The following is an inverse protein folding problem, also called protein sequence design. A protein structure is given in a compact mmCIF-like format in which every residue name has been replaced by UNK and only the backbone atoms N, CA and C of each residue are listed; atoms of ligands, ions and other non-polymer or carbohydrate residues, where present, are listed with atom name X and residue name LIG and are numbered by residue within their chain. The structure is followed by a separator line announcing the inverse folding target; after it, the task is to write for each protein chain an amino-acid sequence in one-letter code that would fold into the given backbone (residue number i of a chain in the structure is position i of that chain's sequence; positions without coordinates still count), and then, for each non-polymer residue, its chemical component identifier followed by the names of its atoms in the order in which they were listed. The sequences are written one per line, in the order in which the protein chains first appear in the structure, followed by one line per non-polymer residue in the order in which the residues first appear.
data_IF_604749125799
#
_entry.id   IF_604749125799
#
_cell.length_a   1.000
_cell.length_b   1.000
_cell.length_c   1.000
_cell.angle_alpha   90.00
_cell.angle_beta   90.00
_cell.angle_gamma   90.00
#
_symmetry.space_group_name_H-M   'P 1'
#
loop_
_entity.id
_entity.type
_entity.pdbx_description
1 polymer ?
#
# COMPACT_ATOMS: atom_id res chain seq x y z
N UNK A 1 -36.26 -43.24 17.88
CA UNK A 1 -35.72 -42.98 17.12
C UNK A 1 -35.99 -40.93 16.87
N UNK A 2 -35.56 -40.17 17.36
CA UNK A 2 -35.85 -39.31 17.32
C UNK A 2 -34.65 -38.46 16.90
N UNK A 3 -34.39 -37.83 15.57
CA UNK A 3 -33.79 -37.05 15.29
C UNK A 3 -33.50 -35.71 15.96
N UNK A 4 -31.84 -35.79 16.66
CA UNK A 4 -31.68 -34.34 17.13
C UNK A 4 -31.08 -33.43 15.55
N UNK A 5 -32.10 -32.46 15.60
CA UNK A 5 -31.37 -30.85 14.69
C UNK A 5 -30.47 -30.23 15.68
N UNK A 6 -29.39 -30.64 15.11
CA UNK A 6 -27.95 -29.79 15.39
C UNK A 6 -28.26 -28.16 14.41
N UNK A 7 -28.46 -27.12 15.26
CA UNK A 7 -28.98 -25.47 15.16
C UNK A 7 -27.32 -25.55 14.81
N UNK A 8 -27.47 -25.20 13.56
CA UNK A 8 -25.76 -24.32 13.00
C UNK A 8 -25.76 -22.37 13.66
N UNK A 9 -25.61 -22.29 14.33
CA UNK A 9 -25.57 -21.01 14.90
C UNK A 9 -24.20 -20.43 13.44
N UNK A 10 -24.70 -20.03 12.41
CA UNK A 10 -23.94 -18.62 11.51
C UNK A 10 -23.16 -17.51 12.42
N UNK A 11 -22.08 -17.47 12.81
CA UNK A 11 -21.71 -16.23 13.16
C UNK A 11 -21.83 -15.30 12.41
N UNK A 12 -22.32 -14.29 11.92
CA UNK A 12 -22.23 -12.87 11.31
C UNK A 12 -21.26 -11.58 11.80
N UNK A 13 -20.32 -12.10 11.00
CA UNK A 13 -18.94 -11.04 11.12
C UNK A 13 -19.52 -10.21 10.62
N UNK A 14 -19.79 -8.83 11.72
CA UNK A 14 -19.45 -7.86 11.76
C UNK A 14 -18.97 -7.32 10.78
N UNK A 15 -18.98 -6.42 9.63
CA UNK A 15 -17.83 -5.84 8.67
C UNK A 15 -17.65 -4.29 9.83
N UNK A 16 -16.62 -3.87 10.31
CA UNK A 16 -16.00 -2.83 10.65
C UNK A 16 -16.35 -1.82 9.62
N UNK A 17 -16.53 -0.53 9.69
CA UNK A 17 -16.38 0.28 8.64
C UNK A 17 -15.03 0.55 9.01
N UNK A 18 -14.16 0.64 7.52
CA UNK A 18 -12.82 0.94 7.13
C UNK A 18 -12.87 2.10 6.31
N UNK A 19 -12.27 3.17 6.32
CA UNK A 19 -11.86 4.10 5.69
C UNK A 19 -10.43 3.89 4.96
N UNK A 20 -10.46 4.14 3.46
CA UNK A 20 -9.27 3.79 2.92
C UNK A 20 -8.55 5.03 1.84
N UNK A 21 -8.09 5.68 2.07
CA UNK A 21 -6.84 6.39 1.46
C UNK A 21 -5.82 6.43 1.05
N UNK A 22 -5.48 6.45 -0.46
CA UNK A 22 -4.63 6.11 -1.54
C UNK A 22 -4.16 7.02 -2.28
N UNK A 23 -2.96 6.58 -1.92
CA UNK A 23 -2.02 7.76 -2.59
C UNK A 23 -0.92 7.16 -3.44
N UNK A 24 -0.70 8.39 -4.12
CA UNK A 24 0.27 8.41 -5.51
C UNK A 24 1.45 9.15 -5.79
N UNK A 25 2.32 9.04 -7.14
CA UNK A 25 3.19 10.19 -7.49
C UNK A 25 2.77 11.26 -7.71
N UNK A 26 3.46 12.73 -7.43
CA UNK A 26 2.68 13.71 -7.78
C UNK A 26 3.05 13.53 -9.26
N UNK A 27 1.85 14.09 -10.01
CA UNK A 27 1.63 13.89 -11.41
C UNK A 27 0.21 13.03 -12.03
N UNK A 28 0.24 12.25 -10.85
CA UNK A 28 -0.59 10.92 -11.33
C UNK A 28 -2.09 10.62 -10.23
N UNK A 29 -2.12 12.21 -9.52
CA UNK A 29 -3.06 12.08 -8.36
C UNK A 29 -4.92 12.83 -9.48
N UNK A 30 -5.69 11.86 -8.63
CA UNK A 30 -6.98 12.80 -9.07
C UNK A 30 -7.34 13.79 -8.07
N UNK A 31 -6.78 13.75 -6.67
CA UNK A 31 -7.01 15.10 -5.65
C UNK A 31 -6.01 15.22 -5.15
N UNK A 32 -6.22 16.06 -4.32
CA UNK A 32 -5.48 16.23 -2.94
C UNK A 32 -6.41 16.44 -1.40
N UNK A 33 -5.08 15.62 -0.27
CA UNK A 33 -5.90 16.09 0.80
C UNK A 33 -5.25 17.49 1.66
N UNK A 34 -5.79 17.34 2.67
CA UNK A 34 -5.75 18.54 3.25
C UNK A 34 -4.33 18.83 3.71
N UNK A 35 -3.27 18.04 3.55
CA UNK A 35 -1.79 18.49 3.67
C UNK A 35 -1.10 18.35 2.20
N UNK A 36 -1.69 18.30 1.14
CA UNK A 36 -1.63 18.47 0.13
C UNK A 36 -0.71 17.14 -0.51
N UNK A 37 -0.88 16.36 -0.18
CA UNK A 37 -0.60 14.85 -1.11
C UNK A 37 -1.56 14.48 -1.70
N UNK A 38 -0.85 13.52 -2.95
CA UNK A 38 -1.53 13.04 -4.19
C UNK A 38 -2.42 11.94 -3.74
N UNK A 39 -3.04 12.11 -4.22
CA UNK A 39 -4.77 10.85 -3.56
C UNK A 39 -5.02 10.57 -5.32
N UNK A 40 -5.11 9.12 -5.40
CA UNK A 40 -5.83 8.60 -5.86
C UNK A 40 -7.87 7.83 -5.76
N UNK A 41 -8.21 8.16 -5.83
CA UNK A 41 -9.88 7.36 -6.17
C UNK A 41 -9.73 6.20 -6.28
N UNK A 42 -9.08 5.67 -7.48
CA UNK A 42 -9.12 4.06 -7.89
C UNK A 42 -8.17 3.28 -7.39
N UNK A 43 -8.47 2.11 -6.67
CA UNK A 43 -7.57 1.26 -6.55
C UNK A 43 -6.64 0.69 -7.96
N UNK A 44 -5.75 0.92 -8.33
CA UNK A 44 -4.90 0.78 -9.67
C UNK A 44 -3.42 0.78 -9.05
N UNK A 45 -2.69 0.14 -10.50
CA UNK A 45 -1.17 -0.18 -10.25
C UNK A 45 -0.48 1.49 -10.06
N UNK A 46 -1.01 2.67 -10.15
CA UNK A 46 -0.65 4.02 -9.86
C UNK A 46 -0.70 4.51 -8.25
N UNK A 47 -1.18 3.60 -7.64
CA UNK A 47 -0.93 3.46 -5.66
C UNK A 47 -0.17 3.16 -5.47
N UNK A 48 0.46 3.49 -4.66
CA UNK A 48 1.57 3.62 -4.09
C UNK A 48 2.16 3.62 -2.51
N UNK A 49 1.15 3.97 -1.96
CA UNK A 49 1.23 3.83 -0.20
C UNK A 49 -0.81 3.62 0.26
N UNK A 50 -0.98 3.25 0.91
CA UNK A 50 -2.56 3.18 1.68
C UNK A 50 -2.59 3.53 3.00
N UNK A 51 -3.18 4.81 3.45
CA UNK A 51 -3.18 4.75 4.53
C UNK A 51 -5.25 3.63 5.52
N UNK A 52 -4.91 2.86 6.63
CA UNK A 52 -6.22 1.76 6.34
C UNK A 52 -7.01 2.56 7.53
N UNK A 53 -7.67 2.96 8.15
CA UNK A 53 -8.02 3.68 9.00
C UNK A 53 -9.64 3.00 9.42
N UNK A 54 -9.25 2.06 10.93
CA UNK A 54 -10.51 1.24 11.52
C UNK A 54 -10.86 1.81 12.77
N UNK A 55 -12.00 1.90 13.20
CA UNK A 55 -12.11 2.38 14.51
C UNK A 55 -10.98 2.12 15.60
N UNK A 56 -10.64 1.80 15.89
CA UNK A 56 -9.96 1.10 16.74
C UNK A 56 -7.68 1.19 16.35
N UNK A 57 -7.86 1.29 14.75
CA UNK A 57 -6.55 1.70 14.94
C UNK A 57 -6.42 2.07 13.15
N UNK A 58 -5.04 2.70 13.10
CA UNK A 58 -4.43 3.05 11.59
C UNK A 58 -3.62 2.34 11.34
N UNK A 59 -3.32 1.56 10.17
CA UNK A 59 -2.32 0.87 9.46
C UNK A 59 -1.92 1.96 8.15
N UNK A 60 -0.32 1.47 7.98
CA UNK A 60 -0.33 2.64 6.83
C UNK A 60 0.50 1.45 6.06
N UNK A 61 0.74 1.18 4.82
CA UNK A 61 0.94 0.53 3.91
C UNK A 61 1.85 1.39 2.74
N UNK A 62 2.88 0.54 2.08
CA UNK A 62 3.57 1.10 1.07
C UNK A 62 3.99 0.10 0.21
N UNK A 63 4.31 0.52 -0.88
CA UNK A 63 4.48 -0.18 -1.88
C UNK A 63 5.99 -0.55 -2.06
N UNK A 64 6.45 -2.30 -1.91
CA UNK A 64 7.43 -2.79 -1.87
C UNK A 64 7.59 -3.72 -3.24
N UNK A 65 9.21 -3.66 -3.85
CA UNK A 65 9.07 -4.75 -4.83
C UNK A 65 9.93 -5.66 -3.87
N UNK A 66 10.73 -6.71 -5.34
CA UNK A 66 10.71 -8.24 -5.10
C UNK A 66 11.80 -8.41 -3.93
N UNK A 67 12.78 -7.46 -3.49
CA UNK A 67 13.85 -7.87 -2.82
C UNK A 67 13.83 -6.84 -1.11
N UNK A 68 12.46 -6.37 -1.01
CA UNK A 68 11.92 -5.68 0.33
C UNK A 68 12.08 -4.24 0.12
N UNK A 69 13.29 -3.77 -1.13
CA UNK A 69 13.36 -2.21 -1.63
C UNK A 69 11.73 -1.73 -1.47
N UNK A 70 11.75 -0.43 -0.85
CA UNK A 70 10.34 0.48 -1.10
C UNK A 70 10.23 0.70 -2.93
N UNK A 71 9.36 0.71 -3.39
CA UNK A 71 9.40 0.45 -4.74
C UNK A 71 9.48 2.34 -5.06
N UNK A 72 9.80 2.33 -5.82
CA UNK A 72 10.88 3.75 -6.43
C UNK A 72 10.08 4.11 -7.98
N UNK A 73 8.74 4.99 -8.13
CA UNK A 73 8.16 5.32 -9.14
C UNK A 73 9.04 5.97 -10.52
N UNK A 74 10.23 6.50 -9.85
CA UNK A 74 10.75 7.43 -10.99
C UNK A 74 12.34 6.47 -11.28
N UNK A 75 12.71 5.55 -10.75
CA UNK A 75 14.01 4.79 -10.83
C UNK A 75 13.87 4.95 -12.62
N UNK A 76 15.42 5.09 -13.22
CA UNK A 76 15.90 4.14 -14.06
C UNK A 76 15.74 2.93 -14.48
N UNK A 77 15.85 2.18 -13.37
CA UNK A 77 15.70 0.65 -12.97
C UNK A 77 14.24 0.60 -12.97
N UNK A 78 13.60 0.93 -13.97
CA UNK A 78 11.99 0.40 -13.85
C UNK A 78 12.18 -1.37 -13.94
N UNK A 79 11.50 -1.67 -13.00
CA UNK A 79 11.68 -3.19 -12.69
C UNK A 79 11.21 -3.92 -13.80
N UNK A 80 10.24 -2.73 -15.13
CA UNK A 80 9.82 -3.49 -16.33
C UNK A 80 10.38 -4.39 -17.34
N UNK A 81 12.03 -4.56 -17.27
CA UNK A 81 12.38 -5.21 -17.17
C UNK A 81 12.95 -6.91 -16.93
N UNK A 82 12.66 -6.93 -15.58
CA UNK A 82 12.29 -7.89 -14.94
C UNK A 82 10.54 -8.58 -14.99
N UNK A 83 9.64 -7.55 -15.44
CA UNK A 83 8.45 -7.74 -15.10
C UNK A 83 8.07 -9.19 -16.14
N UNK A 84 8.62 -9.27 -17.69
CA UNK A 84 8.30 -10.17 -18.22
C UNK A 84 8.90 -11.42 -17.77
N UNK A 85 9.80 -11.66 -17.00
CA UNK A 85 10.50 -12.95 -16.47
C UNK A 85 9.70 -13.35 -15.14
N UNK A 86 9.47 -12.95 -14.25
CA UNK A 86 9.03 -12.64 -12.74
C UNK A 86 7.12 -13.27 -13.30
N UNK A 87 6.42 -12.83 -14.12
CA UNK A 87 4.89 -13.12 -14.23
C UNK A 87 5.31 -14.50 -15.04
N UNK A 88 6.38 -14.85 -15.59
CA UNK A 88 6.39 -16.61 -16.25
C UNK A 88 6.48 -17.39 -15.08
N UNK A 89 6.66 -16.89 -13.86
CA UNK A 89 7.36 -17.79 -12.28
C UNK A 89 6.15 -17.53 -11.58
N UNK A 90 4.82 -16.52 -11.67
CA UNK A 90 3.98 -16.47 -10.85
C UNK A 90 4.45 -15.78 -9.45
N UNK A 91 5.44 -15.13 -9.40
CA UNK A 91 6.28 -14.29 -8.48
C UNK A 91 5.50 -13.02 -8.54
N UNK A 92 4.89 -12.23 -7.70
CA UNK A 92 4.76 -10.69 -7.30
C UNK A 92 5.53 -9.77 -7.38
N UNK A 93 5.64 -9.25 -8.43
CA UNK A 93 6.09 -8.14 -8.49
C UNK A 93 6.69 -7.26 -7.58
N UNK A 94 5.25 -6.11 -6.78
CA UNK A 94 4.85 -5.38 -5.84
C UNK A 94 3.89 -6.21 -4.95
N UNK A 95 4.07 -5.57 -3.52
CA UNK A 95 3.15 -6.06 -2.76
C UNK A 95 3.15 -4.53 -1.88
N UNK A 96 2.23 -4.56 -1.08
CA UNK A 96 1.78 -3.37 0.15
C UNK A 96 2.24 -4.02 1.62
N UNK A 97 3.35 -3.61 2.39
CA UNK A 97 3.92 -4.29 3.29
C UNK A 97 3.29 -3.04 4.37
N UNK A 98 3.25 -3.38 5.09
CA UNK A 98 2.75 -2.25 6.63
C UNK A 98 3.95 -1.68 7.28
N UNK A 99 3.70 -0.82 7.43
CA UNK A 99 4.74 0.28 8.28
C UNK A 99 4.59 1.11 9.18
N UNK A 100 5.47 1.15 9.47
CA UNK A 100 5.19 2.42 10.73
C UNK A 100 5.12 3.78 10.25
N UNK A 101 4.54 4.43 11.09
CA UNK A 101 4.17 5.57 10.89
C UNK A 101 5.02 6.78 9.83
N UNK A 102 6.27 6.95 10.81
CA UNK A 102 7.83 7.66 10.61
C UNK A 102 7.78 7.42 9.10
N UNK A 103 8.16 5.98 8.86
CA UNK A 103 8.40 5.41 7.40
C UNK A 103 7.34 6.00 6.32
N UNK A 104 5.77 5.74 6.37
CA UNK A 104 4.86 6.60 5.62
C UNK A 104 5.16 7.67 5.31
N UNK A 105 5.23 8.44 6.14
CA UNK A 105 5.53 9.99 6.29
C UNK A 105 6.80 10.32 5.49
N UNK A 106 7.98 9.91 5.34
CA UNK A 106 9.03 10.04 4.58
C UNK A 106 8.97 9.30 3.00
N UNK A 107 7.92 8.40 2.88
CA UNK A 107 7.77 8.11 1.70
C UNK A 107 6.38 9.17 1.02
N UNK A 108 5.49 9.37 1.42
CA UNK A 108 4.39 10.34 1.36
C UNK A 108 5.38 11.69 0.46
N UNK A 109 6.39 11.99 1.59
CA UNK A 109 7.03 13.29 1.22
C UNK A 109 8.02 13.21 -0.06
N UNK A 110 8.72 11.70 -0.64
CA UNK A 110 9.33 11.56 -1.65
C UNK A 110 8.31 11.59 -2.16
N UNK A 111 6.67 11.26 -2.51
CA UNK A 111 5.77 11.23 -3.64
C UNK A 111 5.07 12.52 -3.88
N UNK A 112 5.48 13.17 -2.91
CA UNK A 112 4.90 14.47 -3.29
C UNK A 112 5.94 15.37 -3.90
N UNK A 113 7.45 15.21 -3.15
CA UNK A 113 8.69 16.08 -3.82
C UNK A 113 9.53 15.36 -4.93
N UNK A 114 9.25 14.36 -4.75
CA UNK A 114 10.41 13.49 -6.22
C UNK A 114 11.63 13.44 -5.88
N UNK A 115 12.00 14.33 -3.90
CA UNK A 115 13.53 14.20 -3.81
C UNK A 115 13.88 12.55 -3.52
N UNK A 116 14.56 12.17 -4.17
CA UNK A 116 15.13 11.17 -3.07
C UNK A 116 15.78 10.72 -2.34
N UNK A 117 16.38 11.63 -1.13
CA UNK A 117 17.04 11.44 0.41
C UNK A 117 15.73 10.96 0.89
N UNK A 118 14.16 11.59 0.57
CA UNK A 118 13.17 10.80 1.88
C UNK A 118 12.91 9.28 1.35
N UNK A 119 13.49 8.89 -0.04
CA UNK A 119 13.31 7.09 0.36
C UNK A 119 14.43 6.42 0.72
N UNK A 120 15.93 7.14 0.64
CA UNK A 120 16.86 6.74 1.18
C UNK A 120 16.32 6.83 2.81
N UNK A 121 16.31 7.54 3.24
CA UNK A 121 15.89 7.45 5.21
C UNK A 121 14.80 6.78 5.23
N UNK A 122 13.92 6.33 4.59
CA UNK A 122 12.42 5.57 4.78
C UNK A 122 13.21 4.46 4.50
N UNK A 123 14.22 3.74 3.87
CA UNK A 123 14.70 2.38 3.72
C UNK A 123 15.87 2.25 4.63
N UNK A 124 16.27 3.15 5.51
CA UNK A 124 17.09 2.84 6.47
C UNK A 124 16.23 2.64 7.78
N UNK A 125 14.91 3.58 7.68
CA UNK A 125 14.22 3.03 8.79
C UNK A 125 13.61 1.84 8.64
N UNK A 126 13.42 1.61 7.80
CA UNK A 126 12.24 0.35 7.08
C UNK A 126 13.42 -1.24 7.56
N UNK A 127 14.66 -1.32 7.61
CA UNK A 127 15.40 -2.04 7.76
C UNK A 127 16.24 -2.07 9.55
#
# INVERSE_FOLDING_TARGET
MRDSSADFFIQQTQETERTIVRYCLIGNQDKFDSEKYPIRLKDDHLVLAKKVTSEHSTKFYIKIGTYGKIFNPIGLYSEGKESKFLSKIGRKEFEFKEVSPKVFDMYLSFLKTKNIAWLNNAERELS
#
